data_IF_652203875000
#
_entry.id   IF_652203875000
#
_cell.length_a   1.000
_cell.length_b   1.000
_cell.length_c   1.000
_cell.angle_alpha   90.00
_cell.angle_beta   90.00
_cell.angle_gamma   90.00
#
_symmetry.space_group_name_H-M   'P 1'
#
loop_
_entity.id
_entity.type
_entity.pdbx_description
1 polymer ?
#
# COMPACT_ATOMS: atom_id res chain seq x y z
N UNK A 1 11.39 -3.15 -14.27
CA UNK A 1 11.78 -1.74 -13.96
C UNK A 1 13.21 -2.09 -12.62
N UNK A 2 13.92 -1.56 -12.66
CA UNK A 2 15.46 -1.19 -11.67
C UNK A 2 14.96 -0.53 -10.22
N UNK A 3 15.34 -0.96 -9.01
CA UNK A 3 14.56 0.08 -7.81
C UNK A 3 14.61 1.19 -7.96
N UNK A 4 16.07 2.00 -8.38
CA UNK A 4 16.33 3.35 -8.36
C UNK A 4 15.16 4.08 -9.16
N UNK A 5 14.84 3.30 -10.08
CA UNK A 5 13.49 3.79 -11.22
C UNK A 5 12.61 3.91 -10.51
N UNK A 6 11.94 2.98 -10.13
CA UNK A 6 10.71 2.73 -8.97
C UNK A 6 10.91 4.09 -7.82
N UNK A 7 11.97 4.19 -6.72
CA UNK A 7 12.05 5.03 -6.12
C UNK A 7 12.26 6.15 -6.81
N UNK A 8 12.44 7.02 -7.85
CA UNK A 8 12.14 7.90 -8.28
C UNK A 8 11.41 8.43 -8.67
N UNK A 9 10.69 7.26 -9.58
CA UNK A 9 8.99 7.40 -9.86
C UNK A 9 8.05 7.90 -8.68
N UNK A 10 8.30 6.97 -7.70
CA UNK A 10 7.51 7.25 -6.06
C UNK A 10 7.68 8.17 -5.79
N UNK A 11 8.91 9.15 -5.45
CA UNK A 11 9.36 10.62 -5.33
C UNK A 11 8.80 11.67 -5.80
N UNK A 12 8.09 11.39 -7.34
CA UNK A 12 7.78 12.46 -8.25
C UNK A 12 6.16 12.26 -8.11
N UNK A 13 5.21 10.90 -7.94
CA UNK A 13 4.18 10.93 -7.87
C UNK A 13 3.35 10.65 -7.08
N UNK A 14 4.45 10.52 -5.39
CA UNK A 14 3.36 10.06 -4.17
C UNK A 14 3.34 11.43 -3.14
N UNK A 15 2.04 11.37 -2.89
CA UNK A 15 1.41 12.83 -1.90
C UNK A 15 0.96 11.73 -0.80
N UNK A 16 1.92 12.20 0.37
CA UNK A 16 1.10 11.55 1.78
C UNK A 16 -0.21 12.10 2.14
N UNK A 17 -1.20 11.40 2.69
CA UNK A 17 -2.44 11.27 2.79
C UNK A 17 -2.74 10.29 3.94
N UNK A 18 -2.91 10.63 5.46
CA UNK A 18 -3.40 9.97 6.16
C UNK A 18 -4.46 9.11 6.32
N UNK A 19 -5.05 7.90 6.55
CA UNK A 19 -6.01 7.45 5.96
C UNK A 19 -6.36 7.41 7.53
N UNK A 20 -8.33 7.27 7.72
CA UNK A 20 -9.15 7.19 9.13
C UNK A 20 -8.65 5.89 9.32
N UNK A 21 -8.09 4.69 8.97
CA UNK A 21 -8.20 3.59 9.55
C UNK A 21 -7.46 2.97 8.61
N UNK A 22 -6.53 1.89 9.32
CA UNK A 22 -5.55 0.91 8.93
C UNK A 22 -5.84 0.29 7.38
N UNK A 23 -5.95 0.98 6.33
CA UNK A 23 -6.43 0.12 4.88
C UNK A 23 -4.82 -0.03 4.38
N UNK A 24 -4.56 -1.56 4.40
CA UNK A 24 -3.14 -1.62 3.60
C UNK A 24 -3.64 -1.38 2.28
N UNK A 25 -2.95 -0.97 1.01
CA UNK A 25 -3.78 -0.86 -0.59
C UNK A 25 -2.16 -0.71 -1.20
N UNK A 26 -2.09 -1.10 -2.46
CA UNK A 26 -1.61 -0.75 -3.70
C UNK A 26 -2.43 0.46 -4.23
N UNK A 27 -1.95 2.13 -3.73
CA UNK A 27 -2.58 3.28 -4.50
C UNK A 27 -2.94 2.70 -5.84
N UNK A 28 -4.20 3.87 -6.37
CA UNK A 28 -4.33 3.38 -7.71
C UNK A 28 -3.66 5.15 -8.13
N UNK A 29 -3.65 5.45 -9.30
CA UNK A 29 -3.31 6.65 -10.27
C UNK A 29 -5.21 7.44 -10.13
N UNK A 30 -4.53 8.68 -9.56
CA UNK A 30 -5.91 9.68 -9.71
C UNK A 30 -5.57 10.23 -11.31
N UNK A 31 -6.36 9.87 -11.85
CA UNK A 31 -6.48 10.40 -13.12
C UNK A 31 -6.39 11.69 -13.30
N UNK A 32 -7.03 12.63 -12.45
CA UNK A 32 -7.25 14.52 -12.39
C UNK A 32 -6.21 15.15 -11.93
N UNK A 33 -4.86 14.43 -11.25
CA UNK A 33 -4.01 14.85 -10.49
C UNK A 33 -2.52 14.77 -10.86
N UNK A 34 -3.21 13.21 -11.55
CA UNK A 34 -1.46 12.15 -11.61
C UNK A 34 -0.80 11.75 -10.41
N UNK A 35 -1.14 12.07 -9.37
CA UNK A 35 -0.74 11.46 -8.25
C UNK A 35 -1.19 10.35 -7.74
N UNK A 36 -0.74 9.86 -6.33
CA UNK A 36 -0.84 8.87 -5.66
C UNK A 36 -0.81 9.02 -4.55
N UNK A 37 -1.86 8.75 -3.41
CA UNK A 37 -2.55 9.29 -2.69
C UNK A 37 -2.26 8.19 -1.63
N UNK A 38 -1.99 8.02 -0.37
CA UNK A 38 -1.60 6.92 0.98
C UNK A 38 -1.13 7.86 2.21
N UNK A 39 -0.64 6.83 3.06
CA UNK A 39 0.44 7.10 3.85
C UNK A 39 1.59 6.06 3.87
N UNK A 40 2.40 5.56 4.93
CA UNK A 40 3.56 4.81 4.55
C UNK A 40 3.68 3.84 4.61
N UNK A 41 2.43 2.80 4.90
CA UNK A 41 2.14 1.30 4.30
C UNK A 41 1.58 1.69 3.10
N UNK A 42 1.44 2.34 2.16
CA UNK A 42 0.20 2.17 0.80
C UNK A 42 2.11 2.51 0.22
N UNK A 43 2.51 3.57 0.75
CA UNK A 43 3.85 4.04 -0.20
C UNK A 43 4.23 2.39 -0.55
N UNK A 44 5.02 1.70 0.83
CA UNK A 44 5.83 0.42 0.55
C UNK A 44 5.18 -0.35 0.08
N UNK A 45 3.76 -1.04 -0.12
CA UNK A 45 2.98 -1.70 -0.60
C UNK A 45 2.99 -1.49 -2.50
N UNK A 46 3.11 -0.26 -2.60
CA UNK A 46 2.60 0.12 -4.48
C UNK A 46 4.35 0.40 -4.83
N UNK A 47 5.19 0.68 -4.05
CA UNK A 47 6.43 0.35 -4.61
C UNK A 47 7.24 -0.74 -4.92
N UNK A 48 6.44 -1.73 -3.74
CA UNK A 48 7.01 -3.07 -4.13
C UNK A 48 5.87 -3.37 -5.64
N UNK A 49 5.11 -2.96 -5.44
CA UNK A 49 4.27 -3.76 -6.87
C UNK A 49 4.86 -2.82 -8.13
N UNK A 50 4.82 -1.79 -7.73
CA UNK A 50 6.05 -1.50 -9.09
C UNK A 50 7.16 -2.16 -9.18
N UNK A 51 8.04 -2.21 -8.27
CA UNK A 51 9.29 -3.39 -8.47
C UNK A 51 9.35 -4.87 -9.21
N UNK A 52 8.10 -5.12 -8.52
CA UNK A 52 7.04 -6.26 -9.16
C UNK A 52 6.80 -6.43 -10.89
N UNK A 53 7.00 -5.02 -11.13
CA UNK A 53 6.23 -4.57 -12.19
C UNK A 53 4.96 -5.32 -12.75
N UNK A 54 4.21 -4.61 -11.55
CA UNK A 54 2.66 -4.84 -11.27
C UNK A 54 2.24 -6.20 -11.40
N UNK A 55 3.27 -7.26 -11.44
CA UNK A 55 3.28 -8.69 -11.24
C UNK A 55 2.83 -8.84 -10.03
N UNK A 56 0.99 -9.65 -9.64
CA UNK A 56 1.08 -10.24 -8.32
C UNK A 56 1.97 -11.65 -7.83
N UNK A 57 2.10 -12.12 -8.80
CA UNK A 57 3.34 -13.53 -8.65
C UNK A 57 4.16 -12.94 -8.03
N UNK A 58 5.29 -12.01 -8.78
CA UNK A 58 6.54 -11.42 -8.24
C UNK A 58 6.34 -10.74 -7.08
N UNK A 59 5.19 -9.96 -6.77
CA UNK A 59 4.95 -8.93 -5.17
C UNK A 59 4.49 -10.10 -3.99
N UNK A 60 3.87 -11.04 -4.22
CA UNK A 60 4.04 -12.66 -3.21
C UNK A 60 4.86 -12.94 -2.84
N UNK A 61 5.60 -13.29 -4.37
CA UNK A 61 6.83 -14.15 -4.21
C UNK A 61 7.87 -13.14 -3.51
N UNK A 62 8.19 -11.95 -3.77
CA UNK A 62 9.14 -11.53 -2.82
C UNK A 62 8.75 -11.09 -1.41
N UNK A 63 7.42 -10.95 -0.82
CA UNK A 63 7.14 -11.23 0.95
C UNK A 63 7.48 -12.47 1.11
N UNK A 64 6.74 -13.19 0.53
CA UNK A 64 6.61 -14.82 0.97
C UNK A 64 7.89 -15.59 1.39
N UNK A 65 9.11 -14.92 0.39
CA UNK A 65 10.29 -15.44 0.30
C UNK A 65 11.61 -14.47 1.28
N UNK A 66 10.93 -13.25 1.51
CA UNK A 66 11.40 -12.70 2.52
C UNK A 66 12.71 -12.17 1.21
N UNK A 67 12.50 -11.38 0.24
CA UNK A 67 13.18 -10.58 0.08
C UNK A 67 12.67 -9.30 -0.02
N UNK A 68 11.59 -8.85 0.54
CA UNK A 68 10.69 -7.94 1.07
C UNK A 68 9.74 -8.06 2.32
N UNK A 69 10.31 -7.04 2.82
CA UNK A 69 9.83 -7.37 4.55
C UNK A 69 9.20 -5.32 4.89
N UNK A 70 7.98 -5.43 5.46
CA UNK A 70 7.80 -3.89 5.73
C UNK A 70 8.11 -4.41 7.32
N UNK A 71 8.39 -3.18 7.58
CA UNK A 71 9.18 -3.11 9.21
C UNK A 71 8.64 -1.88 9.81
N UNK A 72 7.83 -2.45 10.85
CA UNK A 72 7.06 -1.65 12.08
C UNK A 72 8.55 -0.39 12.28
N UNK A 73 8.24 0.64 12.13
CA UNK A 73 9.23 1.44 13.46
C UNK A 73 8.73 2.85 13.57
N UNK A 74 9.15 3.13 14.48
CA UNK A 74 9.31 4.82 15.27
C UNK A 74 10.20 5.76 14.38
N UNK A 75 9.56 6.96 14.17
CA UNK A 75 10.91 7.88 13.71
C UNK A 75 11.08 8.67 15.00
N UNK A 76 11.69 9.50 14.53
CA UNK A 76 12.48 10.51 15.61
C UNK A 76 11.53 11.24 16.26
N UNK A 77 10.71 11.42 16.27
CA UNK A 77 9.30 12.34 16.59
C UNK A 77 8.46 11.42 17.27
N UNK A 78 8.90 10.34 17.47
CA UNK A 78 7.77 9.01 17.88
C UNK A 78 6.29 8.15 17.41
N UNK A 79 6.78 8.93 16.39
CA UNK A 79 5.74 8.48 15.67
C UNK A 79 5.53 7.08 14.87
N UNK A 80 4.47 6.54 14.59
CA UNK A 80 4.27 5.14 14.14
C UNK A 80 4.62 5.52 12.90
N UNK A 81 5.38 4.32 12.09
CA UNK A 81 5.98 4.39 10.73
C UNK A 81 6.11 2.91 10.14
N UNK A 82 5.87 2.92 8.81
CA UNK A 82 6.23 1.54 8.18
C UNK A 82 7.46 1.82 7.11
N UNK A 83 8.81 0.71 7.00
CA UNK A 83 9.52 1.23 6.44
C UNK A 83 9.45 -0.05 5.34
N UNK A 84 9.72 0.22 3.89
CA UNK A 84 10.35 -1.08 3.31
C UNK A 84 11.63 -1.36 3.11
N UNK A 85 12.32 -2.69 3.51
CA UNK A 85 13.18 -3.51 3.50
C UNK A 85 13.15 -4.62 2.03
N UNK A 86 14.10 -4.32 1.44
CA UNK A 86 14.51 -4.79 -0.08
C UNK A 86 15.72 -5.35 -0.53
N UNK A 87 15.85 -6.88 -0.20
CA UNK A 87 17.25 -7.54 -0.93
C UNK A 87 18.51 -6.16 -0.14
N UNK A 88 18.09 -5.86 1.43
CA UNK A 88 19.10 -5.57 1.48
C UNK A 88 19.61 -4.29 1.80
N UNK A 89 18.28 -3.17 1.21
CA UNK A 89 17.65 -2.09 0.96
C UNK A 89 16.94 -1.28 1.75
N UNK A 90 16.83 -0.22 2.29
CA UNK A 90 16.02 0.26 2.91
C UNK A 90 15.67 1.72 2.04
N UNK A 91 13.96 2.00 2.28
CA UNK A 91 13.49 2.78 2.03
C UNK A 91 11.84 3.36 2.77
N UNK A 92 11.85 4.51 3.00
CA UNK A 92 10.37 5.38 3.07
C UNK A 92 10.07 6.26 2.28
N UNK A 93 8.60 6.97 2.25
CA UNK A 93 8.01 7.91 2.02
C UNK A 93 8.86 9.29 2.98
N UNK A 94 9.50 9.17 3.85
CA UNK A 94 9.76 9.95 4.43
C UNK A 94 11.25 10.42 3.48
N UNK A 95 11.97 9.32 3.63
CA UNK A 95 13.78 8.99 2.86
C UNK A 95 13.19 8.45 1.53
N UNK A 96 12.62 8.79 0.60
CA UNK A 96 12.10 8.43 -0.57
C UNK A 96 13.10 7.97 -1.43
N UNK A 97 14.86 7.58 -0.77
CA UNK A 97 15.82 6.83 -1.43
C UNK A 97 16.15 5.45 -1.05
N UNK A 98 17.07 4.29 -1.69
CA UNK A 98 17.19 3.66 -0.91
C UNK A 98 18.47 4.04 -0.50
N UNK A 99 18.38 3.07 0.83
CA UNK A 99 20.25 3.45 1.93
C UNK A 99 20.06 1.85 2.33
N UNK A 100 21.33 1.83 2.35
CA UNK A 100 21.83 0.49 2.89
C UNK A 100 21.60 0.33 4.41
N UNK A 101 21.12 1.39 5.54
CA UNK A 101 21.14 1.11 6.35
C UNK A 101 19.45 1.57 6.96
N UNK A 102 19.08 0.91 7.68
CA UNK A 102 17.32 1.90 8.15
C UNK A 102 17.70 3.03 9.42
N UNK A 103 17.09 3.87 8.93
CA UNK A 103 16.90 5.63 9.66
C UNK A 103 15.66 6.20 10.66
N UNK A 104 15.04 4.62 10.82
CA UNK A 104 14.41 5.01 12.22
C UNK A 104 14.88 3.57 12.85
N UNK A 105 14.23 3.73 13.95
CA UNK A 105 13.96 2.87 15.21
C UNK A 105 13.14 1.59 15.33
N UNK A 106 13.78 0.67 14.45
CA UNK A 106 12.46 -0.62 14.23
C UNK A 106 12.26 -1.49 15.27
N UNK A 107 11.42 -1.59 15.21
CA UNK A 107 10.08 -2.63 16.17
C UNK A 107 9.78 -4.14 15.87
N UNK A 108 9.30 -4.52 14.92
CA UNK A 108 9.83 -5.39 14.47
C UNK A 108 9.09 -5.60 12.58
N UNK A 109 9.26 -6.83 11.90
CA UNK A 109 8.99 -7.18 10.81
C UNK A 109 7.02 -7.33 10.90
N UNK A 110 6.45 -6.77 9.62
CA UNK A 110 5.17 -7.72 9.81
C UNK A 110 5.27 -9.00 8.95
N UNK A 111 4.90 -10.09 9.09
CA UNK A 111 5.23 -11.38 8.65
C UNK A 111 3.89 -11.45 7.56
N UNK A 112 4.58 -11.77 6.14
CA UNK A 112 3.69 -11.82 5.28
C UNK A 112 2.12 -12.07 5.39
N UNK A 113 1.83 -13.08 6.28
CA UNK A 113 0.18 -13.61 6.69
C UNK A 113 -0.45 -12.21 7.18
N UNK A 114 0.20 -11.25 8.14
CA UNK A 114 -0.22 -10.21 8.09
C UNK A 114 -0.54 -9.02 7.06
N UNK A 115 0.53 -8.68 6.23
CA UNK A 115 0.08 -8.25 5.06
C UNK A 115 -1.06 -8.52 4.22
N UNK A 116 -0.91 -9.63 3.83
CA UNK A 116 -1.61 -10.10 3.58
C UNK A 116 -3.38 -9.88 4.31
N UNK A 117 -3.59 -10.65 5.12
CA UNK A 117 -4.61 -10.48 5.88
C UNK A 117 -5.28 -8.71 5.88
N UNK A 118 -4.34 -7.81 5.94
CA UNK A 118 -4.73 -6.20 6.12
C UNK A 118 -4.94 -6.03 4.55
N UNK A 119 -4.41 -6.64 3.57
CA UNK A 119 -4.71 -6.19 1.95
C UNK A 119 -6.22 -6.37 1.77
N UNK A 120 -6.17 -8.03 2.28
CA UNK A 120 -7.59 -8.72 1.88
C UNK A 120 -8.81 -7.91 2.43
N UNK A 121 -8.62 -7.84 3.84
CA UNK A 121 -9.18 -6.98 4.70
C UNK A 121 -10.04 -5.11 3.91
N UNK A 122 -9.03 -4.97 4.02
CA UNK A 122 -8.94 -3.72 2.81
C UNK A 122 -10.34 -3.64 1.29
N UNK A 123 -9.57 -4.84 0.21
CA UNK A 123 -10.00 -4.80 -0.65
C UNK A 123 -11.96 -5.63 -0.48
N UNK A 124 -12.39 -6.31 0.64
CA UNK A 124 -13.35 -6.65 1.13
C UNK A 124 -14.35 -5.55 1.50
N UNK A 125 -14.12 -4.98 2.43
CA UNK A 125 -14.96 -3.83 3.05
C UNK A 125 -14.96 -2.44 1.68
N UNK A 126 -14.16 -2.43 0.68
CA UNK A 126 -14.61 -1.49 -0.64
C UNK A 126 -15.72 -2.81 -1.37
N UNK A 127 -15.92 -4.19 -1.35
CA UNK A 127 -16.24 -4.51 -2.19
C UNK A 127 -17.91 -5.09 -1.16
N UNK A 128 -18.16 -4.56 -0.27
CA UNK A 128 -19.11 -4.57 1.04
C UNK A 128 -19.88 -3.07 0.55
N UNK A 129 -18.98 -2.30 0.42
CA UNK A 129 -19.75 -0.71 0.21
C UNK A 129 -20.15 -0.53 -1.11
N UNK A 130 -19.43 -1.32 -2.38
CA UNK A 130 -20.22 -1.47 -3.60
C UNK A 130 -21.07 -2.00 -3.76
N UNK A 131 -21.16 -2.83 -3.66
CA UNK A 131 -22.52 -4.15 -3.11
C UNK A 131 -23.61 -3.42 -2.43
N UNK A 132 -23.51 -2.62 -1.38
CA UNK A 132 -24.71 -1.89 -1.05
C UNK A 132 -25.23 -0.60 -1.56
N UNK A 133 -24.15 0.09 -2.36
CA UNK A 133 -24.34 0.81 -3.37
C UNK A 133 -25.40 0.95 -4.50
N UNK A 134 -25.14 -0.82 -5.05
CA UNK A 134 -25.67 -1.42 -6.11
C UNK A 134 -26.78 -1.83 -6.16
N UNK A 135 -27.27 -2.32 -4.54
CA UNK A 135 -28.32 -2.94 -3.99
C UNK A 135 -29.56 -2.00 -3.37
N UNK A 136 -28.85 -0.38 -3.20
CA UNK A 136 -29.60 0.88 -3.10
C UNK A 136 -30.18 1.60 -4.61
N UNK A 137 -29.15 1.49 -5.58
CA UNK A 137 -29.76 1.72 -6.79
C UNK A 137 -30.54 1.01 -7.95
N UNK A 138 -30.51 -0.88 -7.43
CA UNK A 138 -31.27 -1.34 -7.94
C UNK A 138 -32.78 -1.42 -6.97
N UNK A 139 -33.18 -1.32 -5.85
CA UNK A 139 -34.42 -0.75 -5.09
C UNK A 139 -35.10 -0.19 -5.76
N UNK A 140 -35.24 0.95 -6.22
CA UNK A 140 -36.42 1.62 -6.99
C UNK A 140 -36.83 1.49 -8.55
N UNK A 141 -35.45 0.17 -9.10
CA UNK A 141 -36.40 -0.27 -10.01
C UNK A 141 -37.34 -1.54 -9.79
N UNK A 142 -36.59 -2.71 -8.68
CA UNK A 142 -37.31 -3.92 -8.60
C UNK A 142 -38.61 -3.33 -8.07
N UNK A 143 -38.79 -1.92 -6.97
CA UNK A 143 -40.14 -1.21 -6.95
C UNK A 143 -41.39 -1.27 -8.02
N UNK A 144 -40.58 -0.54 -9.20
CA UNK A 144 -41.40 0.25 -10.17
C UNK A 144 -42.14 -1.59 -10.86
N UNK A 145 -41.49 -2.52 -11.02
CA UNK A 145 -42.27 -3.84 -11.38
C UNK A 145 -43.31 -4.41 -10.51
N UNK A 146 -43.30 -4.06 -9.09
CA UNK A 146 -44.40 -5.08 -8.54
C UNK A 146 -45.37 -4.32 -8.50
N UNK A 147 -45.45 -3.11 -9.05
CA UNK A 147 -46.80 -2.64 -9.00
C UNK A 147 -47.42 -2.48 -10.77
#
# INVERSE_FOLDING_TARGET
>A
MNIQDAAAWMRRVFVYKPDKGESWQIMQFDTKTGKLYGDCEDFALTLLDTIAENSKVKFWFYLITFQAVLWHCKTAGGEQHVQLWFRGKWIDNIYPTWDDKHRHSLRFPYPFPLVAYRMATYMLSRWQSGALLVAICAMPLVWSYIK
#
